data_IF_522601911143
#
_entry.id   IF_522601911143
#
_cell.length_a   1.000
_cell.length_b   1.000
_cell.length_c   1.000
_cell.angle_alpha   90.00
_cell.angle_beta   90.00
_cell.angle_gamma   90.00
#
_symmetry.space_group_name_H-M   'P 1'
#
loop_
_entity.id
_entity.type
_entity.pdbx_description
1 polymer ?
#
# COMPACT_ATOMS: atom_id res chain seq x y z
N UNK A 1 11.77 -14.26 15.92
CA UNK A 1 10.68 -14.22 14.53
C UNK A 1 11.27 -16.06 14.16
N UNK A 2 10.17 -16.33 13.14
CA UNK A 2 10.57 -17.69 12.16
C UNK A 2 10.63 -17.65 10.96
N UNK A 3 11.12 -17.71 10.34
CA UNK A 3 11.44 -17.76 8.76
C UNK A 3 10.07 -18.68 8.31
N UNK A 4 9.66 -18.31 7.78
CA UNK A 4 7.79 -18.81 6.58
C UNK A 4 8.70 -19.31 5.33
N UNK A 5 8.91 -20.40 5.21
CA UNK A 5 9.33 -20.87 3.21
C UNK A 5 8.29 -20.65 2.78
N UNK A 6 8.10 -19.64 1.73
CA UNK A 6 7.04 -19.46 0.79
C UNK A 6 6.99 -19.79 -0.79
N UNK A 7 8.13 -20.12 -0.87
CA UNK A 7 7.93 -20.58 -1.92
C UNK A 7 9.65 -21.85 -2.52
N UNK A 8 9.64 -22.65 -3.26
CA UNK A 8 10.64 -23.67 -2.76
C UNK A 8 11.73 -24.07 -4.56
N UNK A 9 10.53 -23.89 -5.11
CA UNK A 9 10.68 -24.13 -6.52
C UNK A 9 11.70 -23.28 -7.26
N UNK A 10 12.11 -23.08 -8.40
CA UNK A 10 13.34 -22.18 -8.98
C UNK A 10 12.53 -22.69 -10.92
N UNK A 11 11.22 -21.03 -10.94
CA UNK A 11 11.15 -20.84 -12.36
C UNK A 11 11.80 -19.80 -12.99
N UNK A 12 11.78 -19.35 -14.11
CA UNK A 12 12.08 -18.38 -15.11
C UNK A 12 11.21 -17.16 -15.29
N UNK A 13 11.02 -16.57 -14.58
CA UNK A 13 10.28 -15.20 -14.70
C UNK A 13 10.82 -13.61 -13.91
N UNK A 14 9.47 -13.18 -14.15
CA UNK A 14 10.12 -11.96 -13.70
C UNK A 14 9.37 -11.74 -12.09
N UNK A 15 9.93 -10.41 -11.03
CA UNK A 15 9.15 -10.09 -9.93
C UNK A 15 8.75 -8.58 -10.60
N UNK A 16 7.67 -8.31 -9.87
CA UNK A 16 7.25 -7.15 -10.19
C UNK A 16 6.52 -6.73 -8.56
N UNK A 17 7.04 -5.26 -8.51
CA UNK A 17 6.49 -4.50 -7.16
C UNK A 17 5.62 -3.32 -7.32
N UNK A 18 4.35 -3.21 -7.00
CA UNK A 18 3.80 -2.05 -6.74
C UNK A 18 2.95 -1.29 -5.59
N UNK A 19 2.70 -0.24 -5.15
CA UNK A 19 2.50 0.12 -4.31
C UNK A 19 2.62 1.70 -4.20
N UNK A 20 1.76 2.11 -3.17
CA UNK A 20 1.60 3.50 -2.51
C UNK A 20 2.46 4.42 -0.92
N UNK A 21 2.84 5.28 -0.89
CA UNK A 21 2.74 5.27 0.32
C UNK A 21 1.37 5.90 1.45
N UNK A 22 0.79 5.13 2.53
CA UNK A 22 -0.34 6.26 3.35
C UNK A 22 -0.41 7.48 3.50
N UNK A 23 0.84 8.01 3.80
CA UNK A 23 1.17 9.50 4.28
C UNK A 23 2.17 9.91 3.80
N UNK A 24 2.14 11.60 3.59
CA UNK A 24 2.77 12.30 3.02
C UNK A 24 4.09 13.10 4.32
N UNK A 25 5.09 13.33 4.63
CA UNK A 25 5.92 13.89 5.68
C UNK A 25 5.51 15.12 6.10
N UNK A 26 5.05 16.06 6.88
CA UNK A 26 5.33 16.92 7.72
C UNK A 26 6.09 18.36 7.54
N UNK A 27 5.65 19.57 7.50
CA UNK A 27 6.44 20.44 7.82
C UNK A 27 6.11 20.86 9.23
N UNK A 28 6.77 21.94 9.93
CA UNK A 28 6.05 22.11 11.50
C UNK A 28 4.93 22.67 11.59
N UNK A 29 4.60 23.42 10.21
CA UNK A 29 3.51 24.49 9.68
C UNK A 29 2.22 23.31 9.44
N UNK A 30 1.29 23.42 9.73
CA UNK A 30 -0.09 22.78 9.63
C UNK A 30 -0.23 22.58 8.45
N UNK A 31 -0.89 21.05 7.68
CA UNK A 31 -1.32 21.32 6.47
C UNK A 31 -0.44 21.56 4.89
N UNK A 32 1.03 21.92 5.42
CA UNK A 32 2.06 21.62 4.67
C UNK A 32 2.87 20.87 4.19
N UNK A 33 3.02 20.17 2.94
CA UNK A 33 4.25 19.05 3.07
C UNK A 33 5.29 19.59 3.79
N UNK A 34 6.34 18.82 4.17
CA UNK A 34 8.00 18.87 4.45
C UNK A 34 8.61 17.50 5.00
N UNK A 35 9.90 18.11 5.76
CA UNK A 35 10.96 17.07 5.90
C UNK A 35 11.07 16.74 7.10
N UNK A 36 10.00 17.00 7.99
CA UNK A 36 10.04 16.59 9.30
C UNK A 36 9.08 14.83 9.52
N UNK A 37 9.92 14.01 9.44
CA UNK A 37 9.67 12.94 9.30
C UNK A 37 8.79 12.34 9.99
N UNK A 38 7.69 12.48 10.29
CA UNK A 38 6.12 12.61 10.80
C UNK A 38 5.20 12.76 9.54
N UNK A 39 4.31 11.32 9.71
CA UNK A 39 2.84 11.99 8.37
C UNK A 39 1.97 13.00 9.11
N UNK A 40 1.23 13.52 8.46
CA UNK A 40 0.56 14.66 8.97
C UNK A 40 -0.48 15.00 7.35
N UNK A 41 -0.01 14.51 6.66
CA UNK A 41 -0.70 14.05 5.58
C UNK A 41 -1.44 12.85 5.16
N UNK A 42 -2.16 12.14 4.92
CA UNK A 42 -3.06 11.03 4.61
C UNK A 42 -3.44 11.06 2.94
N UNK A 43 -3.32 10.01 2.63
CA UNK A 43 -3.28 10.12 0.60
C UNK A 43 -5.06 9.26 1.19
N UNK A 44 -5.72 9.44 -0.04
CA UNK A 44 -7.20 9.10 -0.10
C UNK A 44 -7.31 9.03 -1.85
N UNK A 45 -8.20 8.10 -2.18
CA UNK A 45 -8.33 8.10 -3.58
C UNK A 45 -9.61 9.29 -4.10
N UNK A 46 -10.15 9.94 -3.13
CA UNK A 46 -10.79 11.12 -3.58
C UNK A 46 -9.85 12.22 -3.36
N UNK A 47 -9.65 12.55 -5.08
CA UNK A 47 -8.73 13.28 -5.37
C UNK A 47 -9.99 14.97 -5.53
N UNK A 48 -10.93 15.70 -4.72
CA UNK A 48 -11.40 16.33 -4.74
C UNK A 48 -11.43 17.24 -3.32
N UNK A 49 -11.03 16.65 -2.86
CA UNK A 49 -10.35 16.87 -1.20
C UNK A 49 -8.76 16.98 -0.62
N UNK A 50 -8.36 18.03 -0.26
CA UNK A 50 -7.11 18.55 -0.52
C UNK A 50 -7.29 18.99 1.15
N UNK A 51 -6.04 18.47 1.89
CA UNK A 51 -5.48 18.79 3.04
C UNK A 51 -4.40 19.92 3.05
N UNK A 52 -4.88 21.23 3.34
CA UNK A 52 -3.52 22.58 3.04
C UNK A 52 -3.52 22.31 1.54
N UNK A 53 -1.89 23.06 1.42
CA UNK A 53 -1.12 22.81 0.17
C UNK A 53 -0.79 21.52 0.16
N UNK A 54 -0.82 20.33 0.61
CA UNK A 54 -0.66 18.78 0.16
C UNK A 54 -1.33 18.76 -0.72
N UNK A 55 -0.77 17.62 -1.85
CA UNK A 55 -1.38 17.21 -3.38
C UNK A 55 -2.77 17.03 -2.99
N UNK A 56 -4.09 17.52 -4.33
CA UNK A 56 -5.27 16.80 -4.18
C UNK A 56 -5.48 15.32 -3.64
N UNK A 57 -6.18 15.06 -3.37
CA UNK A 57 -6.55 13.65 -2.65
C UNK A 57 -6.38 13.12 -1.10
N UNK A 58 -5.55 14.45 -0.25
CA UNK A 58 -5.12 14.38 0.96
C UNK A 58 -6.51 14.77 1.89
N UNK A 59 -6.09 14.09 3.27
CA UNK A 59 -7.09 14.37 4.63
C UNK A 59 -5.55 14.27 5.92
N UNK A 60 -6.32 14.80 6.34
CA UNK A 60 -5.51 14.86 8.06
C UNK A 60 -6.23 13.41 8.84
N UNK A 61 -7.14 13.18 8.29
CA UNK A 61 -8.16 12.21 8.98
C UNK A 61 -7.59 10.74 8.70
N UNK A 62 -6.86 10.06 9.90
CA UNK A 62 -6.08 8.53 9.66
C UNK A 62 -7.00 7.93 9.38
N UNK A 63 -8.01 7.21 9.71
CA UNK A 63 -9.18 6.82 9.78
C UNK A 63 -9.77 6.79 8.49
N UNK A 64 -9.77 8.12 7.99
CA UNK A 64 -10.46 8.22 6.55
C UNK A 64 -9.15 8.00 4.84
N UNK A 65 -7.62 7.29 5.15
CA UNK A 65 -6.62 7.11 4.43
C UNK A 65 -7.79 5.58 3.40
N UNK A 66 -6.68 6.02 2.47
CA UNK A 66 -7.18 4.87 1.84
C UNK A 66 -5.78 4.88 0.43
N UNK A 67 -5.70 3.99 0.10
CA UNK A 67 -4.43 3.56 -1.27
C UNK A 67 -4.96 2.71 -2.16
N UNK A 68 -4.52 2.51 -3.60
CA UNK A 68 -4.77 1.98 -4.84
C UNK A 68 -3.55 1.35 -5.58
N UNK A 69 -3.65 0.62 -6.53
CA UNK A 69 -2.57 0.49 -7.07
C UNK A 69 -2.85 -0.64 -8.22
N UNK A 70 -2.33 -0.56 -9.25
CA UNK A 70 -2.63 -1.20 -10.24
C UNK A 70 -1.82 -2.24 -10.63
N UNK A 71 -1.08 -3.75 -10.54
CA UNK A 71 -0.20 -4.44 -11.10
C UNK A 71 -0.31 -5.20 -12.42
N UNK A 72 0.09 -4.26 -13.39
CA UNK A 72 0.04 -4.71 -14.90
C UNK A 72 1.34 -5.88 -14.77
N UNK A 73 0.43 -7.42 -15.67
CA UNK A 73 1.21 -8.84 -15.72
C UNK A 73 1.05 -8.94 -17.13
N UNK A 74 2.37 -8.90 -18.02
CA UNK A 74 2.14 -9.27 -19.31
C UNK A 74 1.54 -10.43 -19.85
N UNK A 75 0.46 -10.39 -20.72
CA UNK A 75 -0.16 -11.46 -21.13
C UNK A 75 0.42 -12.85 -21.70
N UNK A 76 -0.38 -13.98 -20.60
CA UNK A 76 0.07 -15.35 -20.39
C UNK A 76 0.93 -15.44 -20.11
N UNK A 77 1.54 -14.71 -18.75
CA UNK A 77 1.81 -14.80 -17.87
C UNK A 77 1.28 -15.74 -16.52
N UNK A 78 1.45 -16.52 -16.12
CA UNK A 78 0.93 -17.14 -14.49
C UNK A 78 1.46 -16.58 -12.95
N UNK A 79 0.86 -16.00 -12.14
CA UNK A 79 1.22 -16.09 -10.89
C UNK A 79 1.51 -16.98 -10.14
N UNK A 80 2.66 -16.89 -9.76
CA UNK A 80 3.39 -18.20 -8.65
C UNK A 80 2.71 -17.84 -7.43
N UNK A 81 2.88 -16.78 -7.63
CA UNK A 81 3.15 -16.35 -5.79
C UNK A 81 2.79 -14.82 -5.63
N UNK A 82 2.17 -14.33 -4.95
CA UNK A 82 1.36 -13.01 -4.70
C UNK A 82 1.28 -12.41 -3.24
N UNK A 83 1.54 -11.26 -2.63
CA UNK A 83 1.78 -10.69 -1.27
C UNK A 83 1.22 -9.37 -1.26
N UNK A 84 0.37 -9.25 -0.49
CA UNK A 84 0.66 -7.48 -0.13
C UNK A 84 1.25 -7.66 1.55
N UNK A 85 2.71 -6.81 0.98
CA UNK A 85 3.36 -6.15 2.08
C UNK A 85 2.72 -5.09 2.85
N UNK A 86 2.57 -4.60 4.09
CA UNK A 86 2.15 -3.40 4.85
C UNK A 86 2.65 -3.47 6.14
N UNK A 87 3.19 -1.74 6.22
CA UNK A 87 4.04 -1.80 7.42
C UNK A 87 3.56 -0.25 8.19
N UNK A 88 3.71 -0.21 9.24
CA UNK A 88 3.67 1.14 9.79
C UNK A 88 4.32 1.32 11.44
N UNK A 89 5.21 1.87 11.78
CA UNK A 89 5.47 2.63 13.24
C UNK A 89 4.61 3.59 13.92
N UNK A 90 4.12 3.97 15.12
CA UNK A 90 4.08 5.48 15.66
C UNK A 90 4.51 5.17 16.94
N UNK A 91 4.59 6.68 17.45
CA UNK A 91 5.38 6.60 18.61
C UNK A 91 4.35 6.50 19.93
N UNK A 92 2.85 6.60 19.83
CA UNK A 92 2.01 6.34 21.10
C UNK A 92 1.12 5.19 21.18
N UNK A 93 1.76 4.15 21.89
CA UNK A 93 0.70 3.11 21.99
C UNK A 93 0.25 1.96 20.80
N UNK A 94 -0.39 0.70 20.90
CA UNK A 94 -1.16 -0.59 19.78
C UNK A 94 -2.31 -0.29 19.67
N UNK A 95 -3.05 0.97 19.01
CA UNK A 95 -3.61 1.22 17.91
C UNK A 95 -2.79 0.10 16.79
N UNK A 96 -3.74 -1.10 16.13
CA UNK A 96 -3.51 -2.05 15.37
C UNK A 96 -4.32 -1.52 13.69
N UNK A 97 -2.74 -0.45 13.20
CA UNK A 97 -3.51 -0.38 11.71
C UNK A 97 -4.27 -1.87 11.38
N UNK A 98 -5.14 -1.81 11.57
CA UNK A 98 -6.36 -3.33 11.01
C UNK A 98 -6.66 -2.55 9.38
N UNK A 99 -6.02 -3.48 8.86
CA UNK A 99 -6.39 -3.74 7.46
C UNK A 99 -7.81 -4.18 7.03
N UNK A 100 -8.43 -3.21 6.27
CA UNK A 100 -9.77 -3.42 6.21
C UNK A 100 -9.89 -3.52 4.75
N UNK A 101 -10.33 -4.84 4.46
CA UNK A 101 -10.91 -5.55 3.35
C UNK A 101 -9.60 -5.12 2.12
N UNK A 102 -9.07 -6.10 1.99
CA UNK A 102 -8.11 -5.97 0.59
C UNK A 102 -8.59 -6.65 -0.66
N UNK A 103 -9.15 -6.02 -1.76
CA UNK A 103 -9.22 -6.87 -3.14
C UNK A 103 -8.32 -7.01 -3.88
N UNK A 104 -7.78 -8.24 -4.12
CA UNK A 104 -6.92 -8.58 -5.15
C UNK A 104 -7.54 -9.05 -6.69
N UNK A 105 -7.78 -8.20 -7.27
CA UNK A 105 -8.06 -8.59 -8.54
C UNK A 105 -7.12 -8.82 -9.84
N UNK A 106 -6.78 -10.32 -10.39
CA UNK A 106 -5.84 -10.53 -11.07
C UNK A 106 -6.44 -9.45 -12.43
N UNK A 107 -5.13 -9.56 -13.56
CA UNK A 107 -5.86 -8.70 -14.94
C UNK A 107 -6.77 -10.43 -15.47
N UNK A 108 -7.30 -9.94 -16.13
CA UNK A 108 -7.86 -10.86 -17.41
C UNK A 108 -6.88 -11.78 -18.13
N UNK A 109 -6.68 -13.22 -18.06
CA UNK A 109 -5.79 -13.78 -18.86
C UNK A 109 -4.64 -14.35 -18.31
N UNK A 110 -4.89 -13.76 -16.93
CA UNK A 110 -3.90 -14.13 -15.70
C UNK A 110 -4.16 -14.96 -14.52
N UNK A 111 -4.08 -16.34 -14.50
CA UNK A 111 -4.99 -16.90 -13.49
C UNK A 111 -3.45 -17.17 -12.54
N UNK A 112 -4.30 -17.09 -11.21
CA UNK A 112 -3.85 -16.92 -9.61
C UNK A 112 -3.56 -18.28 -8.77
N UNK A 113 -2.77 -19.03 -8.76
CA UNK A 113 -2.66 -20.45 -8.27
C UNK A 113 -2.83 -20.04 -6.66
N UNK A 114 -2.03 -19.37 -6.11
CA UNK A 114 -2.44 -19.49 -5.03
C UNK A 114 -1.99 -17.52 -4.01
N UNK A 115 -3.41 -17.11 -3.81
CA UNK A 115 -3.41 -15.95 -2.76
C UNK A 115 -3.36 -16.05 -1.76
N UNK A 116 -2.63 -15.48 -0.41
CA UNK A 116 -3.20 -15.28 1.44
C UNK A 116 -2.98 -13.85 1.55
N UNK A 117 -3.80 -13.50 2.43
CA UNK A 117 -3.60 -12.44 2.93
C UNK A 117 -3.46 -12.60 4.34
N UNK A 118 -2.04 -12.09 4.86
CA UNK A 118 -1.48 -12.12 5.85
C UNK A 118 -1.62 -10.68 6.59
#
# INVERSE_FOLDING_TARGET
>A
MTFIERYVINDTGAITFTGNTLGLSRSNTVGVPGTVDSIRGYIIKRTSVQFGSYPPGTTNVFKNNSSATVLNLPAGCTVLYAELIWGGTYIDSPDPATAREVILSTASGCPTTYGRLM
#
